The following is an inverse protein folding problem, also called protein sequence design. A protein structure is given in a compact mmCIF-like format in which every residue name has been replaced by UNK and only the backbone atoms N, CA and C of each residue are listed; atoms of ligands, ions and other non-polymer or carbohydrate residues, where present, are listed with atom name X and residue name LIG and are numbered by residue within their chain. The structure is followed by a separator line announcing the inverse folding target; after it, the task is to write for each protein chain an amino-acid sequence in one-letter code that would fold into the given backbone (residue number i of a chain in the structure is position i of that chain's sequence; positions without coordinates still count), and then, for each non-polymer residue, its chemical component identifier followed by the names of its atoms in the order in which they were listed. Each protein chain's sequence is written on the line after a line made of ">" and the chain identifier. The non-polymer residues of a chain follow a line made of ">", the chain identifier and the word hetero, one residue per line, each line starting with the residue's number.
data_IF_151907348377
#
_entry.id   IF_151907348377
#
_cell.length_a   1.000
_cell.length_b   1.000
_cell.length_c   1.000
_cell.angle_alpha   90.00
_cell.angle_beta   90.00
_cell.angle_gamma   90.00
#
_symmetry.space_group_name_H-M   'P 1'
#
loop_
_entity.id
_entity.type
_entity.pdbx_description
1 polymer ?
#
# COMPACT_ATOMS: atom_id res chain seq x y z
N UNK A 1 18.18 11.06 18.92
CA UNK A 1 16.81 9.74 19.01
C UNK A 1 17.68 8.47 19.52
N UNK A 2 16.90 7.69 19.80
CA UNK A 2 17.12 6.22 19.70
C UNK A 2 16.39 5.35 18.57
N UNK A 3 17.90 4.33 17.46
CA UNK A 3 17.86 3.98 16.77
C UNK A 3 17.35 3.20 16.51
N UNK A 4 15.75 2.67 16.23
CA UNK A 4 14.83 1.34 15.95
C UNK A 4 16.07 0.12 15.83
N UNK A 5 15.51 -1.19 16.19
CA UNK A 5 16.40 -2.59 15.65
C UNK A 5 15.60 -3.35 14.94
N UNK A 6 16.41 -3.60 13.77
CA UNK A 6 16.15 -3.92 12.60
C UNK A 6 15.17 -5.30 13.40
N UNK A 7 13.81 -5.77 12.80
CA UNK A 7 13.45 -6.91 13.34
C UNK A 7 13.99 -8.00 12.25
N UNK A 8 14.19 -9.42 12.66
CA UNK A 8 14.92 -10.12 12.54
C UNK A 8 14.22 -10.77 11.59
N UNK A 9 14.64 -11.14 10.01
CA UNK A 9 14.10 -11.71 9.15
C UNK A 9 14.15 -13.03 9.37
N UNK A 10 13.07 -13.45 9.92
CA UNK A 10 12.48 -15.38 10.06
C UNK A 10 13.10 -15.63 8.76
N UNK A 11 14.04 -16.64 8.31
CA UNK A 11 14.26 -17.29 7.47
C UNK A 11 13.27 -18.50 7.26
N UNK A 12 12.56 -18.39 7.51
CA UNK A 12 11.30 -19.87 7.23
C UNK A 12 10.87 -20.36 5.97
N UNK A 13 11.20 -21.37 5.29
CA UNK A 13 10.92 -21.70 4.43
C UNK A 13 9.11 -22.07 4.23
N UNK A 14 8.34 -21.13 4.17
CA UNK A 14 6.96 -21.16 4.42
C UNK A 14 6.62 -22.67 3.66
N UNK A 15 6.17 -23.55 4.66
CA UNK A 15 5.11 -24.75 4.01
C UNK A 15 3.69 -24.53 4.04
N UNK A 16 3.33 -23.45 3.77
CA UNK A 16 2.21 -23.04 3.21
C UNK A 16 1.94 -21.82 2.62
N UNK A 17 0.86 -21.38 1.60
CA UNK A 17 0.90 -20.11 0.81
C UNK A 17 0.54 -19.31 1.81
N UNK A 18 1.50 -18.20 1.28
CA UNK A 18 1.14 -17.06 2.05
C UNK A 18 0.74 -15.65 1.45
N UNK A 19 -0.09 -15.24 1.80
CA UNK A 19 -0.89 -13.94 1.36
C UNK A 19 -1.06 -12.70 1.83
N UNK A 20 -0.56 -11.76 1.01
CA UNK A 20 -0.46 -10.31 1.54
C UNK A 20 -1.67 -9.31 1.25
N UNK A 21 -2.48 -8.59 1.82
CA UNK A 21 -2.86 -8.11 2.16
C UNK A 21 -2.45 -6.47 1.77
N UNK A 22 -3.17 -5.88 0.69
CA UNK A 22 -3.02 -4.10 0.73
C UNK A 22 -4.50 -3.66 0.61
N UNK A 23 -4.68 -3.11 2.19
CA UNK A 23 -5.51 -2.40 2.39
C UNK A 23 -5.79 -0.99 2.63
N UNK A 24 -6.98 -0.09 1.62
CA UNK A 24 -6.87 1.24 1.73
C UNK A 24 -8.05 1.37 2.73
N UNK A 25 -7.67 2.08 4.17
CA UNK A 25 -8.58 2.77 5.02
C UNK A 25 -9.08 4.03 5.27
N UNK A 26 -10.16 4.62 4.82
CA UNK A 26 -10.71 5.79 5.66
C UNK A 26 -11.62 6.07 7.16
N UNK A 27 -11.60 6.76 7.62
CA UNK A 27 -12.30 7.48 9.17
C UNK A 27 -13.52 6.69 8.64
N UNK A 28 -14.06 6.76 7.51
CA UNK A 28 -15.50 5.93 7.14
C UNK A 28 -15.47 4.22 7.11
N UNK A 29 -13.87 3.83 6.86
CA UNK A 29 -13.86 2.46 6.62
C UNK A 29 -13.15 1.88 5.70
N UNK A 30 -12.74 0.32 5.29
CA UNK A 30 -12.59 0.48 4.26
C UNK A 30 -12.61 1.01 2.61
N UNK A 31 -11.54 1.48 2.24
CA UNK A 31 -11.82 1.77 0.68
C UNK A 31 -11.93 1.08 -0.31
N UNK A 32 -10.54 -0.01 -0.65
CA UNK A 32 -9.83 -0.55 -1.42
C UNK A 32 -9.61 -1.88 -0.90
N UNK A 33 -9.24 -2.77 -1.76
CA UNK A 33 -8.29 -3.69 -0.97
C UNK A 33 -7.54 -4.95 -2.00
N UNK A 34 -6.99 -5.05 -2.68
CA UNK A 34 -5.77 -6.16 -2.89
C UNK A 34 -4.93 -7.32 -2.11
N UNK A 35 -5.52 -8.54 -2.71
CA UNK A 35 -5.10 -9.56 -1.85
C UNK A 35 -4.22 -10.70 -2.88
N UNK A 36 -2.78 -10.94 -2.76
CA UNK A 36 -2.49 -11.68 -3.82
C UNK A 36 -1.44 -13.17 -2.90
N UNK A 37 -0.96 -14.18 -3.32
CA UNK A 37 0.05 -14.95 -3.13
C UNK A 37 1.49 -13.63 -2.74
N UNK A 38 2.85 -14.13 -1.91
CA UNK A 38 3.57 -13.31 -1.65
C UNK A 38 3.31 -12.17 -1.34
N UNK A 39 4.87 -11.19 -1.63
CA UNK A 39 4.98 -10.21 -0.65
C UNK A 39 4.06 -9.40 -2.37
N UNK A 40 3.94 -8.00 -1.98
CA UNK A 40 3.68 -6.83 -2.97
C UNK A 40 5.14 -6.15 -3.34
N UNK A 41 4.91 -6.00 -4.50
CA UNK A 41 6.27 -5.23 -5.48
C UNK A 41 5.53 -3.91 -5.65
N UNK A 42 6.03 -3.06 -6.01
CA UNK A 42 5.71 -1.96 -6.31
C UNK A 42 5.12 -2.25 -7.94
N UNK A 43 5.28 -3.04 -9.16
CA UNK A 43 4.46 -3.50 -10.30
C UNK A 43 3.24 -3.88 -9.79
N UNK A 44 2.89 -4.24 -8.14
CA UNK A 44 1.55 -4.53 -7.78
C UNK A 44 0.70 -3.48 -7.38
N UNK A 45 1.87 -2.58 -6.69
CA UNK A 45 1.24 -1.46 -6.11
C UNK A 45 0.56 -0.32 -7.09
N UNK A 46 1.34 0.19 -8.16
CA UNK A 46 0.58 1.35 -8.85
C UNK A 46 -0.82 0.68 -9.77
N UNK A 47 -1.09 -0.42 -10.13
CA UNK A 47 -2.46 -0.79 -10.94
C UNK A 47 -2.98 -0.88 -9.71
N UNK A 48 -3.13 -1.23 -8.38
CA UNK A 48 -3.99 -1.15 -7.49
C UNK A 48 -4.27 0.75 -6.86
N UNK A 49 -3.19 1.28 -7.32
CA UNK A 49 -3.52 2.75 -6.83
C UNK A 49 -4.19 3.66 -7.57
N UNK A 50 -4.02 3.24 -9.37
CA UNK A 50 -4.39 3.43 -10.32
C UNK A 50 -6.14 3.05 -10.43
N UNK A 51 -6.60 1.91 -10.64
CA UNK A 51 -7.43 1.18 -10.46
C UNK A 51 -8.48 1.14 -9.74
N UNK A 52 -8.10 0.81 -8.15
CA UNK A 52 -8.57 0.25 -7.25
C UNK A 52 -8.20 1.62 -6.05
N UNK A 53 -7.89 2.28 -6.13
CA UNK A 53 -7.96 2.87 -4.91
C UNK A 53 -8.45 4.94 -5.56
N UNK A 54 -7.34 5.27 -6.11
CA UNK A 54 -7.88 6.56 -6.65
C UNK A 54 -9.23 6.45 -7.28
N UNK A 55 -10.00 5.77 -7.95
CA UNK A 55 -11.30 5.94 -8.46
C UNK A 55 -12.37 6.36 -7.18
N UNK A 56 -12.24 5.19 -5.94
CA UNK A 56 -12.59 5.61 -4.49
C UNK A 56 -12.43 7.04 -3.89
N UNK A 57 -11.35 7.64 -4.18
CA UNK A 57 -10.87 9.31 -3.52
C UNK A 57 -11.72 10.20 -4.39
N UNK A 58 -11.64 11.30 -3.34
CA UNK A 58 -12.39 12.55 -3.75
C UNK A 58 -11.05 13.59 -3.96
N UNK A 59 -10.99 14.64 -4.65
CA UNK A 59 -10.13 15.90 -5.00
C UNK A 59 -9.89 16.29 -3.98
N UNK A 60 -9.17 17.14 -3.32
CA UNK A 60 -8.63 17.50 -1.85
C UNK A 60 -9.79 18.95 -2.23
N UNK A 61 -10.47 19.32 -1.21
CA UNK A 61 -10.69 19.47 0.09
C UNK A 61 -11.65 18.23 0.51
N UNK A 62 -12.40 17.90 -0.20
CA UNK A 62 -13.67 16.67 -0.05
C UNK A 62 -12.82 15.54 0.95
N UNK A 63 -14.03 15.13 1.53
CA UNK A 63 -14.08 13.78 2.14
C UNK A 63 -12.65 12.68 1.93
N UNK A 64 -12.16 11.89 2.13
CA UNK A 64 -11.21 10.44 1.34
C UNK A 64 -10.20 11.50 0.39
N UNK A 65 -9.84 12.26 0.70
CA UNK A 65 -9.21 13.26 -0.48
C UNK A 65 -7.28 13.34 0.10
N UNK A 66 -6.90 12.21 0.89
CA UNK A 66 -5.70 12.36 1.31
C UNK A 66 -5.16 11.40 1.15
N UNK A 67 -4.15 10.78 0.75
CA UNK A 67 -3.87 9.72 0.51
C UNK A 67 -2.42 9.87 2.05
N UNK A 68 -2.00 8.86 2.56
CA UNK A 68 -1.44 8.86 3.54
C UNK A 68 -0.88 7.20 4.09
N UNK A 69 0.60 7.15 3.69
CA UNK A 69 0.96 5.69 3.45
C UNK A 69 2.43 6.14 4.48
N UNK A 70 3.26 4.49 4.50
CA UNK A 70 4.60 4.83 5.09
C UNK A 70 5.74 4.96 4.32
N UNK A 71 6.68 4.89 4.29
CA UNK A 71 7.92 5.23 3.63
C UNK A 71 8.86 4.26 2.85
N UNK A 72 7.60 3.35 2.68
CA UNK A 72 8.40 1.75 2.24
C UNK A 72 8.76 2.26 0.98
N UNK A 73 10.10 1.75 0.04
CA UNK A 73 10.54 1.73 -0.92
C UNK A 73 9.61 1.51 -2.17
N UNK A 74 8.62 0.41 -2.06
CA UNK A 74 7.94 0.13 -3.05
C UNK A 74 6.51 2.08 -3.02
N UNK A 75 6.72 2.53 -2.60
CA UNK A 75 5.94 4.20 -2.35
C UNK A 75 6.71 5.11 -3.27
N UNK A 76 8.04 4.96 -2.85
CA UNK A 76 8.80 6.38 -4.04
C UNK A 76 9.33 5.96 -5.34
N UNK A 77 8.66 5.07 -6.16
CA UNK A 77 9.40 5.20 -7.68
C UNK A 77 8.00 4.77 -8.38
N UNK A 78 8.44 4.84 -10.00
CA UNK A 78 7.18 4.73 -10.79
C UNK A 78 6.25 5.74 -11.10
N UNK A 79 5.24 5.92 -11.47
CA UNK A 79 4.25 6.76 -11.74
C UNK A 79 3.51 7.14 -10.42
N UNK A 80 3.58 6.57 -8.98
CA UNK A 80 3.07 7.37 -7.73
C UNK A 80 2.61 9.02 -7.82
N UNK A 81 3.71 9.37 -7.90
CA UNK A 81 3.60 11.02 -7.43
C UNK A 81 2.63 10.92 -8.91
N UNK A 82 2.94 11.28 -9.96
CA UNK A 82 2.21 11.45 -11.23
C UNK A 82 0.30 10.96 -10.93
N UNK A 83 -0.33 9.88 -10.36
CA UNK A 83 -1.34 9.00 -10.21
C UNK A 83 -1.75 10.15 -9.26
N UNK A 84 -1.14 10.50 -8.14
CA UNK A 84 -1.54 11.22 -7.28
C UNK A 84 -1.70 12.94 -7.49
N UNK A 85 -1.45 13.71 -8.56
CA UNK A 85 -1.89 15.27 -8.97
C UNK A 85 -2.96 15.49 -8.62
#
# INVERSE_FOLDING_TARGET
>A
APVGQHTVHLNQVPSSSQYSMLPAISISGLVAVHVQEAGVKQQDFEPFLEHDLLPMMNPWPASDSVLVMDNAPIHHDGDIEDLCK
#
